data_IF_783344444450
#
_entry.id   IF_783344444450
#
_cell.length_a   1.000
_cell.length_b   1.000
_cell.length_c   1.000
_cell.angle_alpha   90.00
_cell.angle_beta   90.00
_cell.angle_gamma   90.00
#
_symmetry.space_group_name_H-M   'P 1'
#
loop_
_entity.id
_entity.type
_entity.pdbx_description
1 polymer ?
#
# COMPACT_ATOMS: atom_id res chain seq x y z
N UNK A 1 -28.59 -2.25 -3.32
CA UNK A 1 -27.71 -2.18 -2.15
C UNK A 1 -27.54 -0.99 -1.46
N UNK A 2 -27.79 -0.40 -0.10
CA UNK A 2 -27.83 0.84 0.37
C UNK A 2 -26.46 1.24 0.17
N UNK A 3 -26.62 2.64 -0.61
CA UNK A 3 -25.29 3.98 -0.27
C UNK A 3 -25.41 4.67 1.00
N UNK A 4 -24.25 4.80 1.70
CA UNK A 4 -24.34 5.67 3.00
C UNK A 4 -23.51 6.67 2.41
N UNK A 5 -24.31 7.66 2.66
CA UNK A 5 -23.96 9.34 2.15
C UNK A 5 -23.64 10.04 3.80
N UNK A 6 -21.97 10.53 3.53
CA UNK A 6 -22.38 11.37 4.53
C UNK A 6 -22.19 13.06 3.90
N UNK A 7 -23.09 14.09 4.93
CA UNK A 7 -23.43 15.19 4.69
C UNK A 7 -22.68 15.60 5.71
N UNK A 8 -22.03 17.03 5.39
CA UNK A 8 -20.87 17.38 5.93
C UNK A 8 -21.25 19.42 5.64
N UNK A 9 -22.31 19.85 6.37
CA UNK A 9 -22.49 21.09 6.08
C UNK A 9 -22.87 21.60 7.64
N UNK A 10 -22.41 22.99 8.01
CA UNK A 10 -22.66 23.63 9.15
C UNK A 10 -24.68 24.13 8.95
N UNK A 11 -25.06 24.18 8.15
CA UNK A 11 -26.41 24.62 7.96
C UNK A 11 -27.30 23.34 8.03
N UNK A 12 -27.90 23.35 9.21
CA UNK A 12 -29.05 22.58 9.01
C UNK A 12 -30.06 22.19 7.84
N UNK A 13 -30.39 23.97 7.31
CA UNK A 13 -31.33 23.89 6.37
C UNK A 13 -30.60 23.07 5.01
N UNK A 14 -29.50 23.36 4.90
CA UNK A 14 -28.85 23.02 3.71
C UNK A 14 -28.60 21.29 3.54
N UNK A 15 -28.08 20.63 5.05
CA UNK A 15 -27.97 19.15 5.26
C UNK A 15 -29.47 18.83 4.73
N UNK A 16 -30.67 18.79 5.20
CA UNK A 16 -32.20 18.48 5.23
C UNK A 16 -32.69 19.00 3.51
N UNK A 17 -32.26 19.90 2.77
CA UNK A 17 -32.47 20.22 1.50
C UNK A 17 -31.72 19.39 0.62
N UNK A 18 -30.05 18.58 0.84
CA UNK A 18 -29.67 17.61 -0.02
C UNK A 18 -30.21 16.38 0.37
N UNK A 19 -30.39 15.78 1.87
CA UNK A 19 -31.22 14.62 2.31
C UNK A 19 -32.78 14.33 1.49
N UNK A 20 -33.22 15.42 0.89
CA UNK A 20 -34.77 15.40 0.90
C UNK A 20 -34.38 15.31 -0.94
N UNK A 21 -33.40 15.75 -1.63
CA UNK A 21 -32.84 16.06 -3.10
C UNK A 21 -32.73 14.56 -3.31
N UNK A 22 -31.94 13.67 -2.24
CA UNK A 22 -31.45 11.95 -2.44
C UNK A 22 -32.68 11.03 -2.11
N UNK A 23 -33.29 11.40 -1.26
CA UNK A 23 -34.31 10.92 -0.78
C UNK A 23 -35.65 10.30 -1.64
N UNK A 24 -35.87 11.40 -2.21
CA UNK A 24 -36.53 11.01 -3.81
C UNK A 24 -35.90 10.08 -4.88
N UNK A 25 -35.31 9.63 -4.98
CA UNK A 25 -34.17 8.82 -5.56
C UNK A 25 -35.03 7.27 -5.86
N UNK A 26 -35.80 7.21 -6.80
CA UNK A 26 -36.52 5.36 -6.63
C UNK A 26 -35.46 4.60 -6.94
N UNK A 27 -34.15 5.19 -7.60
CA UNK A 27 -33.26 3.60 -7.90
C UNK A 27 -32.17 3.44 -7.12
N UNK A 28 -31.81 4.18 -6.26
CA UNK A 28 -30.62 4.14 -5.14
C UNK A 28 -31.46 4.41 -3.48
N UNK A 29 -31.47 3.23 -2.92
CA UNK A 29 -31.57 3.61 -1.53
C UNK A 29 -30.26 3.74 -0.50
N UNK A 30 -30.55 4.94 -0.31
CA UNK A 30 -29.63 5.65 0.72
C UNK A 30 -29.65 5.84 2.36
N UNK A 31 -28.57 5.62 3.01
CA UNK A 31 -28.43 5.94 4.15
C UNK A 31 -27.51 7.17 4.41
N UNK A 32 -28.29 7.92 5.20
CA UNK A 32 -27.52 9.70 6.10
C UNK A 32 -26.88 9.55 6.69
N UNK A 33 -25.26 10.17 7.03
CA UNK A 33 -24.84 10.43 8.11
C UNK A 33 -24.62 11.98 7.91
N UNK A 34 -24.99 12.73 9.18
CA UNK A 34 -24.83 14.12 9.01
C UNK A 34 -23.76 14.59 10.03
N UNK A 35 -22.93 15.62 9.36
CA UNK A 35 -21.97 16.66 10.89
C UNK A 35 -21.81 18.04 10.17
N UNK A 36 -21.83 18.72 11.17
CA UNK A 36 -21.98 19.84 11.51
C UNK A 36 -20.47 20.42 11.58
N UNK A 37 -19.57 19.77 11.79
CA UNK A 37 -18.42 20.23 11.46
C UNK A 37 -17.02 19.43 11.04
N UNK A 38 -16.11 19.78 10.75
CA UNK A 38 -15.32 18.53 10.20
C UNK A 38 -14.75 17.54 11.32
N UNK A 39 -14.55 17.82 12.46
CA UNK A 39 -13.92 17.24 13.60
C UNK A 39 -15.39 16.16 13.68
N UNK A 40 -16.61 16.84 13.59
CA UNK A 40 -17.69 15.68 13.45
C UNK A 40 -18.07 14.58 12.85
N UNK A 41 -17.28 15.19 11.17
CA UNK A 41 -17.41 14.49 10.32
C UNK A 41 -16.45 12.98 10.27
N UNK A 42 -15.04 13.27 10.66
CA UNK A 42 -13.85 12.40 10.88
C UNK A 42 -14.33 11.63 12.18
N UNK A 43 -15.12 12.03 13.73
CA UNK A 43 -15.77 10.90 14.27
C UNK A 43 -16.96 10.11 13.41
N UNK A 44 -17.45 10.38 12.67
CA UNK A 44 -18.13 9.65 11.86
C UNK A 44 -18.13 8.41 10.92
N UNK A 45 -16.54 9.25 10.59
CA UNK A 45 -15.76 8.17 9.41
C UNK A 45 -15.37 7.02 10.23
N UNK A 46 -15.02 7.30 11.34
CA UNK A 46 -14.41 6.05 12.34
C UNK A 46 -15.46 5.40 12.57
N UNK A 47 -16.68 5.28 12.92
CA UNK A 47 -17.50 4.98 13.08
C UNK A 47 -18.27 3.81 12.23
N UNK A 48 -18.33 4.31 10.79
CA UNK A 48 -19.17 4.06 9.33
C UNK A 48 -18.45 4.81 8.50
N UNK A 49 -18.06 3.78 7.73
CA UNK A 49 -17.28 4.53 6.65
C UNK A 49 -18.47 4.74 5.11
N UNK A 50 -18.52 6.10 4.89
CA UNK A 50 -19.32 6.42 3.92
C UNK A 50 -19.28 6.25 2.82
N UNK A 51 -19.62 5.68 1.76
CA UNK A 51 -19.52 5.41 0.48
C UNK A 51 -19.19 7.00 -0.84
N UNK A 52 -20.22 7.38 0.00
CA UNK A 52 -19.89 9.32 -0.45
C UNK A 52 -20.02 10.01 0.39
N UNK A 53 -19.34 11.15 0.27
CA UNK A 53 -19.34 12.64 0.99
C UNK A 53 -19.66 13.44 -0.04
N UNK A 54 -20.41 14.47 0.67
CA UNK A 54 -21.12 15.68 0.23
C UNK A 54 -20.45 16.60 1.23
N UNK A 55 -19.45 17.84 0.80
CA UNK A 55 -18.80 18.54 1.70
C UNK A 55 -18.44 19.81 1.40
N UNK A 56 -19.32 21.04 2.50
CA UNK A 56 -19.63 22.13 2.45
C UNK A 56 -17.89 22.69 2.64
N UNK A 57 -17.34 23.69 1.67
CA UNK A 57 -16.44 24.40 2.03
C UNK A 57 -16.07 24.98 3.07
N UNK A 58 -17.24 25.87 3.46
CA UNK A 58 -16.79 26.27 4.79
C UNK A 58 -17.57 25.84 6.19
N UNK A 59 -16.73 24.65 6.89
CA UNK A 59 -17.34 24.60 7.74
C UNK A 59 -16.82 25.48 9.05
N UNK A 60 -17.52 25.05 10.59
CA UNK A 60 -16.84 26.17 11.80
C UNK A 60 -15.50 26.07 11.96
N UNK A 61 -14.95 24.70 12.24
CA UNK A 61 -13.49 24.44 12.59
C UNK A 61 -12.55 24.19 11.39
N UNK A 62 -12.77 24.06 10.22
CA UNK A 62 -11.85 23.89 9.17
C UNK A 62 -12.98 24.26 7.75
N UNK A 63 -11.52 24.55 6.47
CA UNK A 63 -12.22 24.66 5.74
C UNK A 63 -12.12 23.41 4.71
N UNK A 64 -13.00 23.18 3.52
CA UNK A 64 -13.31 21.57 2.92
C UNK A 64 -12.20 21.47 2.28
N UNK A 65 -11.40 22.43 1.85
CA UNK A 65 -9.95 21.81 1.24
C UNK A 65 -9.14 20.96 2.22
N UNK A 66 -8.94 21.85 3.79
CA UNK A 66 -8.08 21.16 4.50
C UNK A 66 -8.74 19.99 4.99
N UNK A 67 -9.91 19.63 5.31
CA UNK A 67 -10.92 18.69 5.29
C UNK A 67 -10.13 17.76 4.57
N UNK A 68 -10.51 18.04 3.42
CA UNK A 68 -9.70 16.62 2.07
C UNK A 68 -8.19 16.20 2.02
N UNK A 69 -7.31 17.09 2.70
CA UNK A 69 -6.16 16.85 2.77
C UNK A 69 -5.79 16.29 4.02
N UNK A 70 -6.49 16.32 5.36
CA UNK A 70 -6.27 16.00 6.33
C UNK A 70 -6.62 14.40 6.08
N UNK A 71 -7.92 14.72 5.47
CA UNK A 71 -8.74 12.68 5.18
C UNK A 71 -7.33 11.94 4.58
N UNK A 72 -6.90 12.41 3.93
CA UNK A 72 -6.26 11.85 2.50
C UNK A 72 -5.07 11.24 2.93
N UNK A 73 -4.18 12.24 4.07
CA UNK A 73 -3.04 11.83 4.96
C UNK A 73 -3.23 10.63 6.34
N UNK A 74 -4.41 10.78 6.66
CA UNK A 74 -4.42 10.37 8.04
C UNK A 74 -5.42 9.09 7.96
N UNK A 75 -6.22 9.09 7.16
CA UNK A 75 -7.14 7.29 7.10
C UNK A 75 -7.03 6.77 5.49
N UNK A 76 -6.80 5.73 6.19
CA UNK A 76 -6.87 4.77 4.85
C UNK A 76 -8.40 4.20 4.22
N UNK A 77 -9.13 5.30 5.07
CA UNK A 77 -11.01 4.27 4.91
C UNK A 77 -11.50 5.71 3.69
N UNK A 78 -10.81 6.39 3.85
CA UNK A 78 -11.83 7.64 2.95
C UNK A 78 -10.46 7.29 1.64
N UNK A 79 -10.09 7.02 1.27
CA UNK A 79 -9.21 6.78 -0.44
C UNK A 79 -10.22 5.68 -1.09
N UNK A 80 -11.82 5.25 -0.61
CA UNK A 80 -12.20 4.35 -1.54
C UNK A 80 -13.53 5.25 -1.16
N UNK A 81 -14.03 6.32 -0.58
CA UNK A 81 -14.91 7.24 -0.77
C UNK A 81 -15.20 8.01 -2.05
N UNK A 82 -16.15 8.43 -2.25
CA UNK A 82 -16.03 9.31 -3.37
C UNK A 82 -16.63 10.65 -2.58
N UNK A 83 -15.80 12.19 -3.36
CA UNK A 83 -15.72 13.24 -2.62
C UNK A 83 -16.43 14.03 -3.58
N UNK A 84 -17.44 14.97 -3.18
CA UNK A 84 -18.20 16.01 -3.74
C UNK A 84 -18.19 17.35 -3.31
N UNK A 85 -17.56 18.32 -3.90
CA UNK A 85 -17.87 19.77 -2.81
C UNK A 85 -18.63 20.19 -3.14
N UNK A 86 -19.66 20.74 -1.64
CA UNK A 86 -20.02 21.86 -1.87
C UNK A 86 -19.52 23.01 -1.44
N UNK A 87 -19.57 24.31 -2.76
CA UNK A 87 -18.96 25.55 -2.43
C UNK A 87 -20.06 26.98 -3.17
N UNK A 88 -19.66 27.76 -2.24
CA UNK A 88 -20.43 28.78 -2.50
C UNK A 88 -20.10 30.10 -3.51
N UNK A 89 -20.84 30.66 -4.04
CA UNK A 89 -20.44 31.38 -5.53
C UNK A 89 -19.12 31.41 -5.98
N UNK A 90 -19.02 30.99 -7.22
CA UNK A 90 -18.24 31.79 -8.23
C UNK A 90 -16.71 31.38 -8.27
N UNK A 91 -15.50 30.83 -7.67
CA UNK A 91 -14.13 30.62 -7.71
C UNK A 91 -13.98 29.56 -8.37
N UNK A 92 -13.90 29.19 -9.59
CA UNK A 92 -13.40 28.54 -10.19
C UNK A 92 -12.02 27.52 -9.78
N UNK A 93 -11.08 28.68 -9.03
CA UNK A 93 -10.37 28.05 -8.43
C UNK A 93 -9.97 27.36 -7.61
N UNK A 94 -11.27 27.14 -6.48
CA UNK A 94 -11.63 26.14 -5.67
C UNK A 94 -11.96 25.39 -6.13
N UNK A 95 -12.42 25.15 -7.09
CA UNK A 95 -13.08 23.95 -7.56
C UNK A 95 -12.16 23.03 -8.10
N UNK A 96 -10.63 23.66 -9.00
CA UNK A 96 -9.60 23.40 -9.59
C UNK A 96 -8.79 22.67 -8.46
N UNK A 97 -8.20 23.29 -7.40
CA UNK A 97 -7.77 23.35 -6.14
C UNK A 97 -8.53 21.58 -5.73
N UNK A 98 -9.78 21.92 -5.25
CA UNK A 98 -10.57 20.52 -4.77
C UNK A 98 -10.40 19.06 -5.08
N UNK A 99 -10.53 19.44 -6.99
CA UNK A 99 -10.09 18.31 -7.86
C UNK A 99 -8.64 17.74 -7.35
N UNK A 100 -7.24 18.33 -7.84
CA UNK A 100 -6.36 18.62 -7.12
C UNK A 100 -5.60 17.51 -6.11
N UNK A 101 -7.20 17.97 -4.89
CA UNK A 101 -6.75 17.00 -3.35
C UNK A 101 -7.52 15.76 -3.64
N UNK A 102 -8.19 15.62 -4.57
CA UNK A 102 -9.33 13.94 -5.10
C UNK A 102 -10.82 14.10 -5.17
N UNK A 103 -11.31 15.50 -4.77
CA UNK A 103 -12.40 15.44 -5.02
C UNK A 103 -12.76 14.91 -6.33
N UNK A 104 -14.22 14.44 -6.51
CA UNK A 104 -14.61 13.93 -8.07
C UNK A 104 -15.57 14.94 -8.47
N UNK A 105 -16.14 15.88 -7.95
CA UNK A 105 -16.82 16.43 -8.36
C UNK A 105 -17.08 17.69 -7.57
N UNK A 106 -17.65 18.80 -8.16
CA UNK A 106 -17.95 20.14 -6.81
C UNK A 106 -19.26 20.25 -7.70
N UNK A 107 -20.19 21.22 -6.51
CA UNK A 107 -21.45 21.99 -6.83
C UNK A 107 -21.27 22.98 -6.28
N UNK A 108 -22.14 24.07 -7.23
CA UNK A 108 -22.08 25.39 -6.23
C UNK A 108 -23.59 25.37 -5.92
N UNK A 109 -23.34 25.63 -4.25
CA UNK A 109 -24.75 26.25 -3.23
C UNK A 109 -25.40 27.20 -3.75
N UNK A 110 -26.59 27.41 -3.49
CA UNK A 110 -27.66 28.25 -4.09
C UNK A 110 -28.06 27.65 -5.55
N UNK A 111 -27.63 27.11 -6.49
CA UNK A 111 -27.80 26.67 -7.70
C UNK A 111 -28.31 25.22 -7.81
N UNK A 112 -27.55 24.55 -6.76
CA UNK A 112 -27.82 22.66 -6.70
C UNK A 112 -29.62 22.65 -6.48
N UNK A 113 -29.50 21.55 -7.81
CA UNK A 113 -31.45 21.21 -8.39
C UNK A 113 -31.12 19.89 -7.40
N UNK A 114 -32.07 19.42 -7.58
CA UNK A 114 -32.54 17.48 -7.19
C UNK A 114 -31.71 16.43 -8.29
N UNK A 115 -31.55 17.05 -9.58
CA UNK A 115 -31.29 16.36 -10.86
C UNK A 115 -29.61 16.00 -10.62
N UNK A 116 -29.21 17.59 -10.48
CA UNK A 116 -27.48 18.01 -10.47
C UNK A 116 -26.99 17.27 -9.31
N UNK A 117 -27.32 16.93 -7.87
CA UNK A 117 -27.04 16.44 -6.73
C UNK A 117 -26.93 15.01 -7.20
N UNK A 118 -28.13 14.40 -7.49
CA UNK A 118 -28.41 13.09 -8.05
C UNK A 118 -27.14 12.69 -8.90
N UNK A 119 -27.29 13.32 -10.18
CA UNK A 119 -25.97 12.69 -11.30
C UNK A 119 -24.76 12.98 -10.88
N UNK A 120 -24.38 13.71 -10.06
CA UNK A 120 -22.99 13.83 -8.97
C UNK A 120 -22.67 13.05 -8.58
N UNK A 121 -23.30 12.18 -7.48
CA UNK A 121 -23.38 11.54 -6.70
C UNK A 121 -23.42 9.57 -7.52
N UNK A 122 -24.55 9.87 -8.48
CA UNK A 122 -24.18 8.62 -8.96
C UNK A 122 -22.97 8.31 -9.98
N UNK A 123 -22.57 9.78 -10.66
CA UNK A 123 -21.28 9.79 -11.20
C UNK A 123 -20.20 9.77 -10.18
N UNK A 124 -20.07 10.00 -8.96
CA UNK A 124 -18.77 9.95 -8.04
C UNK A 124 -19.02 7.86 -7.79
N UNK A 125 -19.81 7.75 -7.24
CA UNK A 125 -20.23 6.56 -7.23
C UNK A 125 -19.57 5.15 -8.08
N UNK A 126 -20.02 5.78 -9.26
CA UNK A 126 -19.55 5.28 -10.64
C UNK A 126 -18.10 5.05 -10.45
N UNK A 127 -17.78 6.46 -10.58
CA UNK A 127 -16.13 6.60 -10.68
C UNK A 127 -15.16 5.73 -10.06
N UNK A 128 -15.60 5.57 -8.30
CA UNK A 128 -15.01 4.69 -7.60
C UNK A 128 -15.00 3.39 -7.49
N UNK A 129 -16.04 3.09 -7.98
CA UNK A 129 -16.24 1.49 -8.68
C UNK A 129 -15.30 1.39 -9.70
N UNK A 130 -15.40 1.93 -10.83
CA UNK A 130 -14.39 1.72 -11.64
C UNK A 130 -13.04 1.82 -11.56
N UNK A 131 -12.90 2.92 -10.58
CA UNK A 131 -11.32 2.96 -9.91
C UNK A 131 -10.49 1.71 -9.00
N UNK A 132 -11.63 1.17 -8.38
CA UNK A 132 -11.62 0.21 -7.60
C UNK A 132 -11.29 -1.02 -8.58
N UNK A 133 -12.13 -1.14 -9.69
CA UNK A 133 -12.09 -2.64 -10.27
C UNK A 133 -10.45 -2.35 -11.12
N UNK A 134 -10.38 -1.26 -11.57
CA UNK A 134 -8.92 -1.04 -12.46
C UNK A 134 -7.89 -1.38 -11.46
N UNK A 135 -8.11 -1.27 -10.09
CA UNK A 135 -7.15 -1.41 -9.14
C UNK A 135 -6.66 -2.59 -9.04
N UNK A 136 -7.54 -3.56 -8.79
CA UNK A 136 -7.86 -5.29 -8.55
C UNK A 136 -7.15 -5.82 -9.77
N UNK A 137 -8.12 -5.25 -10.69
CA UNK A 137 -7.51 -5.99 -12.51
C UNK A 137 -6.07 -5.76 -12.57
N UNK A 138 -5.38 -4.51 -12.07
CA UNK A 138 -3.73 -4.55 -11.99
C UNK A 138 -3.29 -5.14 -11.25
N UNK A 139 -3.53 -5.31 -9.90
CA UNK A 139 -3.26 -6.05 -8.83
C UNK A 139 -3.55 -7.89 -9.15
N UNK A 140 -4.13 -7.96 -10.12
CA UNK A 140 -4.49 -9.75 -10.97
C UNK A 140 -3.39 -9.57 -11.62
N UNK A 141 -3.18 -8.83 -12.81
CA UNK A 141 -2.00 -8.62 -13.59
C UNK A 141 -0.83 -9.18 -13.23
N UNK A 142 -0.88 -8.56 -11.88
CA UNK A 142 1.11 -8.34 -11.40
C UNK A 142 1.25 -9.68 -10.31
N UNK A 143 -0.09 -10.21 -10.06
CA UNK A 143 -0.37 -11.67 -9.44
C UNK A 143 -0.10 -12.76 -10.40
N UNK A 144 -0.36 -12.38 -11.65
CA UNK A 144 -0.29 -13.20 -12.89
C UNK A 144 0.82 -13.00 -13.82
N UNK A 145 1.89 -11.79 -13.42
CA UNK A 145 2.94 -11.45 -14.11
C UNK A 145 3.83 -12.59 -12.97
N UNK A 146 4.78 -12.86 -13.90
CA UNK A 146 5.61 -13.88 -13.19
C UNK A 146 7.08 -13.41 -12.43
N UNK A 147 7.13 -12.04 -12.68
CA UNK A 147 8.29 -11.27 -12.42
C UNK A 147 7.81 -10.01 -12.13
N UNK A 148 8.76 -9.41 -10.81
CA UNK A 148 8.46 -7.84 -10.25
C UNK A 148 8.33 -6.71 -11.58
N UNK A 149 8.10 -5.89 -11.87
CA UNK A 149 8.01 -5.11 -12.76
C UNK A 149 9.33 -4.09 -12.83
N UNK A 150 9.32 -3.94 -11.59
CA UNK A 150 10.62 -3.03 -11.77
C UNK A 150 12.15 -3.61 -11.51
N UNK A 151 12.33 -4.87 -10.96
CA UNK A 151 13.49 -5.48 -10.41
C UNK A 151 13.33 -7.02 -11.44
N UNK A 152 12.54 -7.18 -12.30
CA UNK A 152 12.56 -8.37 -13.06
C UNK A 152 12.83 -9.75 -12.55
N UNK A 153 13.27 -9.84 -11.24
CA UNK A 153 13.12 -11.10 -10.01
C UNK A 153 11.84 -11.45 -9.90
N UNK A 154 11.33 -12.46 -9.38
CA UNK A 154 10.38 -13.26 -9.20
C UNK A 154 9.53 -12.32 -8.12
N UNK A 155 8.13 -11.93 -8.58
CA UNK A 155 7.29 -11.47 -7.76
C UNK A 155 6.77 -12.71 -6.24
N UNK A 156 5.80 -11.82 -5.69
CA UNK A 156 5.63 -12.11 -4.47
C UNK A 156 4.97 -13.34 -4.47
N UNK A 157 4.01 -13.53 -5.75
CA UNK A 157 3.41 -14.82 -6.19
C UNK A 157 4.25 -16.06 -6.88
N UNK A 158 5.19 -15.63 -7.14
CA UNK A 158 5.72 -16.90 -7.92
C UNK A 158 6.57 -17.28 -6.56
N UNK A 159 7.23 -16.36 -5.42
CA UNK A 159 7.78 -16.82 -4.51
C UNK A 159 6.77 -17.48 -3.48
N UNK A 160 6.12 -17.55 -3.14
CA UNK A 160 4.82 -18.06 -2.84
C UNK A 160 4.56 -19.29 -3.03
N UNK A 161 4.67 -19.76 -4.19
CA UNK A 161 4.45 -20.78 -4.95
C UNK A 161 5.37 -21.62 -5.36
N UNK A 162 7.00 -21.10 -5.72
CA UNK A 162 8.12 -21.88 -5.44
C UNK A 162 8.21 -22.46 -3.83
N UNK A 163 7.92 -21.49 -2.74
CA UNK A 163 8.06 -21.93 -1.68
C UNK A 163 7.23 -23.38 -0.82
N UNK A 164 6.17 -23.36 -1.55
CA UNK A 164 5.66 -24.12 -1.25
C UNK A 164 6.01 -25.70 -2.01
N UNK A 165 5.80 -25.51 -3.08
CA UNK A 165 6.45 -26.54 -4.30
C UNK A 165 7.55 -27.04 -3.41
N UNK A 166 8.95 -25.75 -3.23
CA UNK A 166 9.95 -26.60 -2.35
C UNK A 166 9.56 -27.27 -1.06
N UNK A 167 8.47 -27.08 -0.19
CA UNK A 167 8.35 -27.64 1.53
C UNK A 167 7.57 -28.73 0.95
N UNK A 168 7.12 -28.71 -0.07
CA UNK A 168 5.99 -30.31 -0.94
C UNK A 168 7.16 -31.25 -1.07
N UNK A 169 8.01 -30.90 -1.46
CA UNK A 169 9.20 -31.84 -2.01
C UNK A 169 10.18 -31.80 -1.18
N UNK A 170 10.84 -31.08 -0.39
CA UNK A 170 11.05 -31.18 0.98
C UNK A 170 10.40 -32.34 1.93
N UNK A 171 10.26 -32.50 1.90
CA UNK A 171 8.80 -33.45 2.98
C UNK A 171 8.63 -34.91 2.64
N UNK A 172 8.44 -35.10 0.93
CA UNK A 172 8.39 -35.85 0.78
C UNK A 172 10.29 -36.78 0.81
N UNK A 173 11.16 -35.86 0.33
CA UNK A 173 12.79 -36.29 -0.12
C UNK A 173 13.21 -36.33 1.30
N UNK A 174 13.12 -36.00 2.88
CA UNK A 174 13.67 -35.87 3.84
C UNK A 174 14.60 -34.56 3.71
N UNK A 175 14.58 -33.51 2.88
CA UNK A 175 15.42 -32.80 2.42
C UNK A 175 15.36 -31.46 3.01
N UNK A 176 15.91 -30.30 3.26
CA UNK A 176 16.22 -28.92 3.98
C UNK A 176 15.81 -28.15 2.74
N UNK A 177 15.13 -26.95 3.63
CA UNK A 177 15.00 -25.68 2.52
C UNK A 177 15.31 -24.43 3.47
N UNK A 178 16.21 -23.36 3.14
CA UNK A 178 16.91 -22.44 3.53
C UNK A 178 15.84 -21.46 2.93
N UNK A 179 14.83 -20.29 4.04
CA UNK A 179 14.53 -19.16 3.80
C UNK A 179 15.28 -17.93 3.86
N UNK A 180 15.42 -17.17 3.22
CA UNK A 180 16.07 -15.68 3.68
C UNK A 180 15.06 -14.51 3.52
N UNK A 181 14.95 -13.89 4.34
CA UNK A 181 13.97 -12.56 4.49
C UNK A 181 15.23 -11.55 4.59
N UNK A 182 15.16 -9.90 3.52
CA UNK A 182 16.29 -9.39 3.66
C UNK A 182 15.03 -7.84 3.68
N UNK A 183 15.40 -7.07 4.08
CA UNK A 183 15.03 -5.79 4.10
C UNK A 183 16.03 -4.55 4.46
N UNK A 184 15.89 -3.27 3.18
CA UNK A 184 16.90 -2.21 3.28
C UNK A 184 16.92 -1.08 4.20
N UNK A 185 18.24 -1.36 5.18
CA UNK A 185 18.05 -0.50 6.02
C UNK A 185 18.36 0.98 5.25
N UNK A 186 17.44 1.60 6.10
CA UNK A 186 17.38 3.22 5.80
C UNK A 186 16.78 3.63 4.37
N UNK A 187 15.90 2.91 3.79
CA UNK A 187 15.87 3.01 2.12
C UNK A 187 14.84 4.53 2.04
N UNK A 188 14.24 4.00 2.91
CA UNK A 188 13.36 5.37 2.90
C UNK A 188 13.97 6.67 3.02
N UNK A 189 15.07 6.88 3.42
CA UNK A 189 15.77 8.45 3.61
C UNK A 189 16.84 8.42 2.14
N UNK A 190 16.97 7.57 1.31
CA UNK A 190 17.40 7.42 0.19
C UNK A 190 16.16 8.13 -0.82
N UNK A 191 15.03 7.58 -0.76
CA UNK A 191 13.74 8.28 -1.45
C UNK A 191 13.54 9.65 -0.81
N UNK A 192 13.52 9.66 0.46
CA UNK A 192 13.59 11.56 0.89
C UNK A 192 14.43 12.33 0.71
N UNK A 193 15.47 12.00 0.43
CA UNK A 193 16.86 12.44 -0.11
C UNK A 193 17.42 12.78 -1.55
N UNK A 194 17.23 11.73 -2.36
CA UNK A 194 17.52 11.93 -3.94
C UNK A 194 16.20 11.38 -4.82
N UNK A 195 15.01 11.44 -4.01
CA UNK A 195 13.75 11.32 -4.83
C UNK A 195 13.69 9.51 -5.31
N UNK A 196 11.86 9.44 -5.45
CA UNK A 196 11.83 7.66 -6.23
C UNK A 196 12.77 7.43 -7.16
N UNK A 197 13.14 8.06 -8.15
CA UNK A 197 13.69 7.76 -8.92
C UNK A 197 15.32 6.56 -8.88
N UNK A 198 15.85 7.60 -7.73
CA UNK A 198 17.18 7.33 -7.40
C UNK A 198 17.02 5.97 -6.14
N UNK A 199 15.17 5.50 -5.18
CA UNK A 199 15.21 4.60 -4.75
C UNK A 199 14.79 3.21 -5.45
N UNK A 200 13.99 3.37 -6.97
CA UNK A 200 13.84 2.64 -7.94
C UNK A 200 15.25 2.05 -8.55
N UNK A 201 16.34 2.74 -9.04
CA UNK A 201 17.63 2.11 -9.49
C UNK A 201 18.39 1.40 -8.07
N UNK A 202 18.09 2.19 -6.86
CA UNK A 202 18.72 0.90 -6.11
C UNK A 202 18.33 -0.17 -5.72
N UNK A 203 16.89 0.11 -5.78
CA UNK A 203 15.84 -1.69 -5.39
C UNK A 203 16.74 -2.55 -6.73
N UNK A 204 16.39 -1.98 -8.11
CA UNK A 204 17.18 -2.92 -9.41
C UNK A 204 18.63 -3.30 -8.84
N UNK A 205 19.53 -2.07 -8.49
CA UNK A 205 20.99 -2.79 -8.09
C UNK A 205 21.25 -4.04 -7.32
N UNK A 206 19.82 -3.96 -6.02
CA UNK A 206 20.17 -4.56 -4.92
C UNK A 206 19.82 -6.00 -5.38
N UNK A 207 18.78 -5.97 -6.33
CA UNK A 207 18.16 -7.71 -7.26
C UNK A 207 19.17 -8.01 -8.08
N UNK A 208 20.10 -7.39 -9.03
CA UNK A 208 21.11 -7.35 -9.14
C UNK A 208 21.84 -8.35 -8.58
N UNK A 209 22.73 -7.67 -7.18
CA UNK A 209 23.89 -8.44 -6.42
C UNK A 209 23.02 -9.18 -6.19
N UNK A 210 21.88 -9.65 -5.34
CA UNK A 210 21.54 -11.20 -4.96
C UNK A 210 21.36 -12.29 -5.98
N UNK A 211 20.95 -11.70 -7.66
CA UNK A 211 21.17 -13.00 -8.36
C UNK A 211 22.34 -12.93 -8.95
N UNK A 212 23.69 -12.15 -8.43
CA UNK A 212 24.90 -12.41 -8.57
C UNK A 212 25.13 -13.54 -7.72
N UNK A 213 25.15 -13.27 -6.47
CA UNK A 213 25.62 -14.29 -4.86
C UNK A 213 24.58 -15.25 -4.73
N UNK A 214 23.73 -15.66 -5.62
CA UNK A 214 22.74 -16.86 -5.61
C UNK A 214 23.12 -17.53 -6.56
N UNK A 215 22.56 -18.71 -6.22
CA UNK A 215 23.20 -19.86 -7.13
C UNK A 215 22.05 -19.78 -8.23
N UNK A 216 22.15 -20.42 -9.57
CA UNK A 216 20.66 -20.28 -10.40
C UNK A 216 19.77 -20.98 -10.17
N UNK A 217 20.12 -22.03 -9.18
CA UNK A 217 19.10 -23.18 -8.68
C UNK A 217 18.00 -22.14 -7.43
N UNK A 218 18.54 -21.20 -7.24
CA UNK A 218 18.11 -20.27 -5.63
C UNK A 218 16.67 -19.38 -6.00
N UNK A 219 15.86 -19.51 -5.49
CA UNK A 219 14.93 -18.35 -5.90
C UNK A 219 15.16 -17.25 -5.88
N UNK A 220 15.39 -15.97 -6.43
CA UNK A 220 15.55 -14.64 -5.44
C UNK A 220 14.13 -13.92 -6.03
N UNK A 221 13.67 -13.32 -4.79
CA UNK A 221 12.23 -12.90 -5.16
C UNK A 221 12.40 -11.74 -4.32
N UNK A 222 11.28 -10.38 -5.11
CA UNK A 222 10.77 -9.24 -4.34
C UNK A 222 9.72 -9.48 -3.42
N UNK A 223 9.19 -9.33 -2.58
CA UNK A 223 7.84 -9.75 -2.14
C UNK A 223 7.26 -8.09 -1.63
N UNK A 224 7.95 -7.16 -1.49
CA UNK A 224 7.78 -5.59 -0.87
C UNK A 224 8.03 -4.88 -1.40
N UNK A 225 7.78 -3.54 -1.11
CA UNK A 225 8.34 -2.39 -1.47
C UNK A 225 9.90 -2.43 -1.03
N UNK A 226 10.73 -2.64 -0.18
CA UNK A 226 12.11 -2.54 -0.19
C UNK A 226 12.32 -4.06 0.52
N UNK A 227 11.53 -4.58 0.44
CA UNK A 227 11.41 -6.36 1.17
C UNK A 227 11.72 -7.18 -0.02
N UNK A 228 12.82 -8.11 0.15
CA UNK A 228 13.41 -9.17 -0.64
C UNK A 228 13.45 -10.54 0.16
N UNK A 229 13.10 -11.54 -0.15
CA UNK A 229 13.43 -12.68 -0.17
C UNK A 229 14.11 -13.83 -0.96
N UNK A 230 14.59 -14.93 -0.39
CA UNK A 230 15.83 -16.13 -0.90
C UNK A 230 15.47 -17.68 -0.82
N UNK A 231 14.69 -18.26 -1.66
CA UNK A 231 14.36 -19.40 -1.52
C UNK A 231 15.85 -20.08 -1.46
N UNK A 232 16.32 -21.28 -0.72
CA UNK A 232 17.61 -22.29 -0.94
C UNK A 232 17.31 -23.56 -1.14
N UNK A 233 17.59 -24.03 -1.86
CA UNK A 233 17.19 -25.21 -2.16
C UNK A 233 18.29 -27.07 -2.06
N UNK A 234 19.79 -25.90 -2.22
CA UNK A 234 20.41 -27.29 -2.10
C UNK A 234 21.58 -26.70 -1.42
N UNK A 235 22.31 -27.46 0.03
CA UNK A 235 22.96 -27.65 1.04
C UNK A 235 22.74 -26.53 1.63
N UNK A 236 21.60 -26.79 2.45
CA UNK A 236 21.08 -26.21 3.13
C UNK A 236 21.30 -26.70 4.47
N UNK A 237 22.01 -25.85 5.70
CA UNK A 237 22.52 -25.74 6.85
C UNK A 237 22.45 -24.31 7.45
N UNK A 238 22.75 -24.32 8.47
CA UNK A 238 22.82 -23.15 9.34
C UNK A 238 24.50 -22.60 9.47
N UNK A 239 25.05 -23.55 8.84
CA UNK A 239 26.32 -22.47 8.97
C UNK A 239 26.92 -22.13 6.97
N UNK A 240 26.64 -23.01 6.61
CA UNK A 240 26.11 -22.62 4.85
C UNK A 240 25.48 -21.27 4.43
N UNK A 241 24.23 -21.09 5.43
CA UNK A 241 23.15 -20.03 5.81
C UNK A 241 24.00 -18.38 5.83
N UNK A 242 24.76 -18.63 6.97
CA UNK A 242 25.55 -17.32 7.71
C UNK A 242 26.36 -17.24 6.66
N UNK A 243 27.43 -18.33 5.95
CA UNK A 243 28.01 -18.00 4.36
C UNK A 243 27.82 -17.07 3.73
N UNK A 244 26.22 -17.39 3.13
CA UNK A 244 25.79 -17.10 2.49
C UNK A 244 25.43 -15.34 2.89
N UNK A 245 24.73 -15.42 3.88
CA UNK A 245 24.52 -14.22 4.27
C UNK A 245 24.90 -13.16 4.17
N UNK A 246 26.63 -13.31 4.71
CA UNK A 246 27.76 -12.71 4.86
C UNK A 246 28.49 -12.25 3.07
N UNK A 247 28.25 -13.17 2.50
CA UNK A 247 28.32 -12.65 0.92
C UNK A 247 26.98 -11.73 0.76
N UNK A 248 25.91 -11.56 0.95
CA UNK A 248 25.34 -10.78 0.16
C UNK A 248 25.30 -9.71 1.07
N UNK A 249 25.27 -9.41 2.94
CA UNK A 249 25.74 -8.50 3.13
C UNK A 249 27.02 -7.40 2.64
N UNK A 250 27.98 -8.00 2.20
CA UNK A 250 29.47 -7.42 1.36
C UNK A 250 29.13 -7.16 -0.20
N UNK A 251 27.99 -7.33 -0.74
CA UNK A 251 28.09 -7.67 -2.25
C UNK A 251 26.65 -6.09 -2.26
N UNK A 252 25.85 -5.99 -1.37
CA UNK A 252 25.04 -4.72 -0.96
C UNK A 252 25.58 -4.14 -0.36
N UNK A 253 26.33 -4.24 0.77
CA UNK A 253 27.02 -2.67 1.21
C UNK A 253 27.61 -2.04 0.34
N UNK A 254 28.41 -2.73 -1.20
CA UNK A 254 28.98 -2.16 -2.18
C UNK A 254 28.29 -0.42 -2.61
N UNK A 255 28.91 0.60 -2.18
CA UNK A 255 28.38 1.59 -2.73
C UNK A 255 27.52 1.51 -4.13
N UNK A 256 26.75 2.31 -4.42
CA UNK A 256 25.32 2.33 -5.68
C UNK A 256 26.07 3.68 -6.33
N UNK A 257 26.34 4.17 -7.79
CA UNK A 257 26.42 5.38 -8.27
C UNK A 257 25.52 5.55 -9.34
N UNK A 258 24.87 6.56 -8.65
CA UNK A 258 23.59 7.54 -8.85
C UNK A 258 23.85 8.36 -9.33
N UNK A 259 23.44 8.70 -10.79
CA UNK A 259 23.68 10.40 -10.76
C UNK A 259 25.15 11.19 -10.94
N UNK A 260 26.20 10.28 -10.73
CA UNK A 260 27.65 10.93 -10.14
C UNK A 260 27.56 11.15 -9.09
N UNK A 261 26.58 10.45 -8.13
CA UNK A 261 26.31 10.48 -6.67
C UNK A 261 26.30 9.20 -5.81
N UNK A 262 27.16 8.99 -4.56
CA UNK A 262 27.30 7.95 -4.06
C UNK A 262 26.51 7.27 -2.76
N UNK A 263 25.27 6.40 -3.43
CA UNK A 263 24.32 6.14 -2.35
C UNK A 263 24.73 4.81 -1.64
N UNK A 264 24.34 4.89 -0.45
CA UNK A 264 25.02 3.81 0.76
C UNK A 264 23.64 2.77 1.08
N UNK A 265 23.19 2.03 0.93
CA UNK A 265 22.56 0.95 1.81
C UNK A 265 22.86 0.06 2.62
N UNK A 266 22.37 -0.39 3.45
CA UNK A 266 22.37 -1.28 4.59
C UNK A 266 21.60 -2.38 4.26
N UNK A 267 21.40 -3.62 4.49
CA UNK A 267 20.56 -4.71 4.61
C UNK A 267 20.39 -5.42 6.10
N UNK A 268 19.45 -5.76 6.42
CA UNK A 268 18.60 -6.66 7.31
C UNK A 268 18.78 -7.79 7.23
N UNK A 269 19.26 -8.67 7.54
CA UNK A 269 18.85 -10.28 6.93
C UNK A 269 18.33 -11.30 8.13
N UNK A 270 17.23 -11.96 7.60
CA UNK A 270 16.43 -13.31 8.57
C UNK A 270 16.75 -14.40 7.67
N UNK A 271 17.28 -15.17 8.42
CA UNK A 271 17.49 -16.72 8.01
C UNK A 271 16.65 -17.92 8.76
N UNK A 272 16.14 -18.72 7.87
CA UNK A 272 14.88 -19.85 9.04
C UNK A 272 15.04 -20.93 7.74
N UNK A 273 15.36 -22.19 8.47
CA UNK A 273 15.20 -23.49 8.16
C UNK A 273 14.18 -24.36 8.14
N UNK A 274 13.74 -24.57 7.34
CA UNK A 274 12.92 -26.27 7.29
C UNK A 274 13.86 -27.43 7.06
N UNK A 275 13.28 -28.28 8.12
CA UNK A 275 11.96 -27.65 8.75
C UNK A 275 12.30 -27.91 10.37
N UNK A 276 13.48 -27.11 11.00
CA UNK A 276 13.68 -26.47 12.31
C UNK A 276 13.02 -25.61 12.54
N UNK A 277 12.54 -24.54 11.59
CA UNK A 277 12.41 -23.64 12.11
C UNK A 277 10.71 -22.76 11.68
N UNK A 278 10.18 -24.02 11.19
CA UNK A 278 8.73 -23.56 10.82
C UNK A 278 8.64 -25.21 9.76
N UNK A 279 7.19 -25.35 10.09
CA UNK A 279 6.68 -26.83 9.17
C UNK A 279 6.05 -26.48 8.21
N UNK A 280 5.58 -25.39 7.84
CA UNK A 280 4.80 -25.08 6.58
C UNK A 280 5.57 -23.30 5.98
N UNK A 281 4.95 -23.07 4.73
CA UNK A 281 5.50 -21.86 4.29
C UNK A 281 5.41 -20.34 5.06
N UNK A 282 4.24 -20.54 5.95
CA UNK A 282 4.07 -19.42 6.56
C UNK A 282 4.15 -19.63 7.83
N UNK A 283 4.69 -20.53 9.03
CA UNK A 283 5.77 -20.64 10.06
C UNK A 283 7.12 -20.11 9.89
N UNK A 284 7.78 -20.53 8.38
CA UNK A 284 8.83 -20.72 8.21
C UNK A 284 9.50 -19.33 7.84
N UNK A 285 8.21 -18.55 6.87
CA UNK A 285 8.63 -16.74 6.38
C UNK A 285 8.29 -16.25 7.51
N UNK A 286 7.47 -16.44 8.80
CA UNK A 286 7.26 -16.30 10.44
C UNK A 286 8.54 -16.16 10.94
N UNK A 287 9.48 -17.11 10.57
CA UNK A 287 10.64 -17.78 11.62
C UNK A 287 11.59 -16.71 11.15
N UNK A 288 11.75 -16.47 9.60
CA UNK A 288 12.61 -15.79 8.97
C UNK A 288 12.69 -14.20 9.02
N UNK A 289 11.55 -13.70 8.99
CA UNK A 289 10.95 -12.72 9.25
C UNK A 289 11.38 -11.67 11.04
N UNK A 290 11.20 -12.72 11.88
CA UNK A 290 11.41 -12.36 13.02
C UNK A 290 12.30 -12.45 13.02
N UNK A 291 13.52 -13.41 12.64
CA UNK A 291 15.15 -12.99 12.67
C UNK A 291 15.88 -11.75 12.20
N UNK A 292 15.04 -11.41 10.81
CA UNK A 292 14.78 -10.45 10.48
C UNK A 292 15.13 -9.38 10.80
N UNK A 293 13.61 -8.73 11.93
CA UNK A 293 13.68 -7.79 12.51
C UNK A 293 14.84 -7.66 14.12
N UNK A 294 15.17 -8.66 14.36
CA UNK A 294 16.35 -8.77 14.95
C UNK A 294 17.38 -8.00 14.68
N UNK A 295 17.78 -8.78 13.33
CA UNK A 295 18.91 -7.75 12.66
C UNK A 295 18.71 -6.07 12.75
N UNK A 296 17.70 -5.91 11.97
CA UNK A 296 17.32 -4.28 11.84
C UNK A 296 17.23 -3.70 13.22
N UNK A 297 16.89 -4.02 14.07
CA UNK A 297 16.73 -3.72 15.58
C UNK A 297 18.27 -3.65 15.92
N UNK A 298 18.93 -4.51 16.08
CA UNK A 298 20.72 -4.36 16.16
C UNK A 298 21.47 -3.18 15.37
N UNK A 299 20.85 -2.66 14.25
CA UNK A 299 21.41 -1.99 13.26
C UNK A 299 22.32 -2.13 12.11
N UNK A 300 21.49 -3.60 11.76
CA UNK A 300 21.56 -4.19 10.28
C UNK A 300 22.54 -5.45 10.59
N UNK A 301 22.72 -6.01 9.19
CA UNK A 301 23.96 -7.46 9.34
C UNK A 301 22.72 -8.38 9.50
N UNK A 302 22.86 -9.99 9.83
CA UNK A 302 22.16 -11.07 9.79
C UNK A 302 21.50 -11.78 10.92
N UNK A 303 20.48 -12.45 11.28
CA UNK A 303 20.14 -13.30 12.40
C UNK A 303 19.58 -14.58 11.75
N UNK A 304 20.14 -15.50 12.34
CA UNK A 304 19.41 -17.26 12.30
C UNK A 304 18.17 -17.10 13.06
N UNK A 305 17.29 -17.45 12.76
CA UNK A 305 15.87 -18.53 13.96
C UNK A 305 16.36 -19.32 14.68
N UNK A 306 15.97 -18.34 15.95
CA UNK A 306 15.92 -19.45 16.76
C UNK A 306 14.94 -20.57 17.26
N UNK A 307 14.90 -21.28 18.30
CA UNK A 307 13.47 -22.36 18.58
C UNK A 307 12.84 -21.46 20.01
#
# INVERSE_FOLDING_TARGET
>A
MTVRILIIDDSPEDQETYHRFLETDEETEYKFIFADSGDAALEACEIEVPDCILLDYNLPDTDGLEFLSDAAHSDVYLAETAVIMLTGQGNENVAVEAMKRGAIDYLVKGEITQEQIRRSVHYALEKKVLEKELREARRRLEEMALEDSLTRIANRYVFEDRLNQALIRAERLDEKVGLFCFDLDKFKQVNDQYGHQAGDYVLREIAQRLLQVMRHSDTVARIGGDEFAVIMHTNVSIPGGEVLAEKVLEAVSQPIVYEGQTLNTGISIGFAVYPDHGKDGKSLHFAADAAMYEAKKSGGGYRVSSD
#
